data_IF_745219766420
#
_entry.id   IF_745219766420
#
_cell.length_a   1.000
_cell.length_b   1.000
_cell.length_c   1.000
_cell.angle_alpha   90.00
_cell.angle_beta   90.00
_cell.angle_gamma   90.00
#
_symmetry.space_group_name_H-M   'P 1'
#
loop_
_entity.id
_entity.type
_entity.pdbx_description
1 polymer ?
#
# COMPACT_ATOMS: atom_id res chain seq x y z
N UNK A 1 8.00 -7.96 16.60
CA UNK A 1 6.51 -7.30 16.97
C UNK A 1 6.14 -6.73 15.70
N UNK A 2 6.56 -5.47 15.56
CA UNK A 2 6.51 -4.49 14.68
C UNK A 2 6.75 -5.15 12.83
N UNK A 3 7.24 -5.37 12.88
CA UNK A 3 7.16 -6.04 11.75
C UNK A 3 6.62 -7.06 10.89
N UNK A 4 5.94 -7.89 12.21
CA UNK A 4 4.81 -8.99 11.90
C UNK A 4 3.03 -7.82 11.59
N UNK A 5 2.88 -6.69 12.35
CA UNK A 5 2.03 -5.80 12.25
C UNK A 5 2.17 -5.33 11.09
N UNK A 6 3.13 -4.52 10.42
CA UNK A 6 3.41 -4.12 9.18
C UNK A 6 3.42 -5.09 8.31
N UNK A 7 3.65 -6.41 8.31
CA UNK A 7 3.15 -7.11 7.37
C UNK A 7 1.80 -7.87 6.95
N UNK A 8 1.56 -7.94 8.56
CA UNK A 8 -0.22 -8.20 8.44
C UNK A 8 -0.80 -7.19 7.85
N UNK A 9 -0.92 -5.43 8.13
CA UNK A 9 -1.52 -4.29 7.44
C UNK A 9 -1.15 -4.54 5.61
N UNK A 10 0.20 -4.98 5.14
CA UNK A 10 0.44 -5.30 3.95
C UNK A 10 -0.11 -6.25 3.49
N UNK A 11 -0.07 -7.26 3.81
CA UNK A 11 -0.84 -7.98 3.41
C UNK A 11 -2.68 -8.35 3.51
N UNK A 12 -2.69 -7.44 4.34
CA UNK A 12 -4.32 -6.96 4.10
C UNK A 12 -4.76 -6.82 3.23
N UNK A 13 -4.15 -5.99 2.31
CA UNK A 13 -4.23 -5.01 0.91
C UNK A 13 -5.08 -5.64 -0.06
N UNK A 14 -4.47 -6.92 0.01
CA UNK A 14 -4.40 -8.00 -1.28
C UNK A 14 -5.77 -8.95 -0.59
N UNK A 15 -6.39 -8.73 0.59
CA UNK A 15 -7.52 -9.58 0.77
C UNK A 15 -8.68 -8.93 0.59
N UNK A 16 -8.90 -7.40 0.93
CA UNK A 16 -9.54 -6.40 0.64
C UNK A 16 -9.20 -5.80 -0.84
N UNK A 17 -8.26 -6.30 -1.64
CA UNK A 17 -8.43 -5.87 -3.27
C UNK A 17 -9.00 -7.63 -3.47
N UNK A 18 -8.83 -8.38 -2.85
CA UNK A 18 -9.55 -10.01 -3.78
C UNK A 18 -11.35 -9.51 -3.04
N UNK A 19 -11.60 -9.27 -1.94
CA UNK A 19 -13.14 -9.15 -1.94
C UNK A 19 -13.22 -8.52 -2.91
N UNK A 20 -13.11 -6.75 -2.63
CA UNK A 20 -13.78 -5.74 -3.97
C UNK A 20 -13.64 -6.56 -5.19
N UNK A 21 -12.82 -7.10 -5.54
CA UNK A 21 -12.54 -7.98 -7.29
C UNK A 21 -14.07 -8.80 -7.25
N UNK A 22 -14.20 -9.79 -6.61
CA UNK A 22 -15.06 -10.72 -6.07
C UNK A 22 -16.54 -10.50 -6.20
N UNK A 23 -16.94 -9.13 -5.73
CA UNK A 23 -17.91 -8.30 -5.39
C UNK A 23 -17.94 -7.78 -6.95
N UNK A 24 -17.38 -7.06 -7.66
CA UNK A 24 -17.81 -6.43 -8.54
C UNK A 24 -17.30 -7.22 -10.15
N UNK A 25 -17.13 -8.79 -9.67
CA UNK A 25 -16.86 -9.47 -10.87
C UNK A 25 -15.78 -9.06 -12.08
N UNK A 26 -14.84 -8.08 -10.87
CA UNK A 26 -13.56 -7.55 -12.60
C UNK A 26 -12.25 -7.35 -11.57
N UNK A 27 -11.55 -7.43 -12.15
CA UNK A 27 -10.12 -7.15 -11.43
C UNK A 27 -9.79 -5.46 -11.34
N UNK A 28 -10.46 -5.07 -9.75
CA UNK A 28 -10.25 -3.93 -9.77
C UNK A 28 -9.20 -3.43 -8.48
N UNK A 29 -8.78 -2.55 -7.98
CA UNK A 29 -7.86 -2.09 -7.50
C UNK A 29 -8.63 -1.43 -6.66
N UNK A 30 -9.30 -1.54 -5.53
CA UNK A 30 -9.79 -0.04 -4.59
C UNK A 30 -8.80 0.41 -3.91
N UNK A 31 -9.40 2.15 -4.41
CA UNK A 31 -8.66 3.51 -3.10
C UNK A 31 -7.79 2.74 -1.98
N UNK A 32 -8.82 1.64 -1.18
CA UNK A 32 -8.23 1.07 0.02
C UNK A 32 -7.14 0.23 0.04
N UNK A 33 -6.50 -0.10 -1.44
CA UNK A 33 -5.30 -0.78 -1.20
C UNK A 33 -4.21 -0.04 -0.89
N UNK A 34 -4.51 1.27 -1.96
CA UNK A 34 -3.20 2.11 -1.78
C UNK A 34 -2.68 2.70 -0.65
N UNK A 35 -3.96 2.81 0.30
CA UNK A 35 -3.90 3.45 1.78
C UNK A 35 -3.23 2.38 2.29
N UNK A 36 -3.73 1.19 2.20
CA UNK A 36 -3.08 0.07 2.97
C UNK A 36 -1.57 -0.16 2.94
N UNK A 37 -1.46 -0.27 1.52
CA UNK A 37 -0.15 0.22 0.76
C UNK A 37 1.20 0.94 1.50
N UNK A 38 0.33 2.33 2.18
CA UNK A 38 1.37 3.23 2.24
C UNK A 38 1.34 2.80 3.95
N UNK A 39 0.18 2.23 4.67
CA UNK A 39 0.67 2.22 6.20
C UNK A 39 1.20 1.58 6.36
N UNK A 40 1.30 -0.07 5.98
CA UNK A 40 2.00 -1.17 6.10
C UNK A 40 3.57 -0.88 5.34
N UNK A 41 3.95 -0.17 4.70
CA UNK A 41 5.46 0.27 4.27
C UNK A 41 6.00 1.11 4.79
N UNK A 42 4.77 2.07 5.71
CA UNK A 42 5.48 3.34 6.96
C UNK A 42 6.22 2.40 7.78
N UNK A 43 5.36 1.19 8.09
CA UNK A 43 5.78 0.64 10.01
C UNK A 43 6.72 -0.41 9.12
N UNK A 44 6.94 -1.20 8.23
CA UNK A 44 7.73 -2.00 7.46
C UNK A 44 9.03 -1.03 7.66
N UNK A 45 9.39 0.35 6.62
CA UNK A 45 10.32 1.42 7.13
C UNK A 45 10.92 1.35 8.38
N UNK A 46 10.17 1.77 9.18
CA UNK A 46 10.25 1.79 10.62
C UNK A 46 11.58 1.19 11.05
N UNK A 47 10.56 -0.31 11.08
CA UNK A 47 11.12 -1.91 11.02
C UNK A 47 12.64 -1.73 10.76
N UNK A 48 12.77 -1.59 9.26
CA UNK A 48 14.05 -1.52 8.74
C UNK A 48 14.84 -0.59 9.28
N UNK A 49 14.96 0.22 9.13
CA UNK A 49 15.52 1.34 9.86
C UNK A 49 16.18 0.95 11.44
N UNK A 50 15.10 0.55 12.25
CA UNK A 50 15.40 -0.14 13.49
C UNK A 50 16.70 -1.29 13.52
N UNK A 51 15.94 -2.51 12.57
CA UNK A 51 17.32 -3.08 11.60
C UNK A 51 18.56 -3.17 11.01
N UNK A 52 18.66 -1.50 10.50
CA UNK A 52 19.37 -1.23 9.99
C UNK A 52 19.75 -1.97 8.79
N UNK A 53 18.37 -2.23 7.78
CA UNK A 53 18.87 -3.28 6.41
C UNK A 53 18.57 -2.37 5.52
N UNK A 54 19.34 -1.75 4.47
CA UNK A 54 19.59 -1.10 3.60
C UNK A 54 18.63 -1.43 2.74
N UNK A 55 18.85 -2.56 2.03
CA UNK A 55 17.99 -3.24 1.20
C UNK A 55 16.47 -3.24 1.16
N UNK A 56 15.97 -3.37 2.59
CA UNK A 56 14.48 -3.47 2.96
C UNK A 56 13.77 -1.81 2.83
N UNK A 57 14.92 -0.67 3.70
CA UNK A 57 14.40 0.45 3.28
C UNK A 57 14.46 0.94 2.19
N UNK A 58 15.49 0.92 1.20
CA UNK A 58 15.59 1.08 -0.49
C UNK A 58 13.91 0.74 -0.93
N UNK A 59 13.80 -0.53 -0.75
CA UNK A 59 12.54 -1.00 -1.42
C UNK A 59 11.11 -0.77 -0.82
N UNK A 60 11.06 -0.38 0.74
CA UNK A 60 9.75 0.16 1.02
C UNK A 60 9.27 1.69 1.13
N UNK A 61 10.96 2.51 1.20
CA UNK A 61 10.75 3.96 0.19
C UNK A 61 10.53 4.10 -1.07
N UNK A 62 10.89 3.29 -1.66
CA UNK A 62 10.41 3.38 -3.66
C UNK A 62 8.93 2.83 -3.61
N UNK A 63 8.36 2.01 -2.74
CA UNK A 63 7.56 1.54 -2.53
C UNK A 63 6.07 2.65 -2.10
N UNK A 64 6.48 3.00 -1.19
CA UNK A 64 5.93 3.84 -0.47
C UNK A 64 5.67 5.39 -1.71
N UNK A 65 6.67 5.88 -2.36
CA UNK A 65 6.91 6.78 -3.20
C UNK A 65 5.83 6.35 -4.73
N UNK A 66 5.63 5.29 -5.03
CA UNK A 66 4.41 4.54 -5.67
C UNK A 66 3.07 4.64 -5.06
N UNK A 67 2.94 4.51 -4.39
CA UNK A 67 1.61 4.35 -3.76
C UNK A 67 1.15 5.39 -3.41
N UNK A 68 1.89 6.51 -3.08
CA UNK A 68 1.36 8.00 -3.02
C UNK A 68 1.46 8.51 -4.37
N UNK A 69 2.00 7.87 -5.44
CA UNK A 69 1.94 9.23 -6.39
C UNK A 69 0.88 8.28 -7.26
N UNK A 70 0.30 6.81 -6.89
CA UNK A 70 -1.29 6.36 -7.54
C UNK A 70 -2.45 7.15 -6.66
N UNK A 71 -2.42 7.43 -5.81
CA UNK A 71 -3.44 7.90 -4.92
C UNK A 71 -3.30 9.72 -5.30
N UNK A 72 -2.56 9.92 -5.94
CA UNK A 72 -2.77 11.89 -6.65
C UNK A 72 -3.31 11.35 -7.70
N UNK A 73 -3.30 10.44 -8.72
CA UNK A 73 -3.70 10.20 -9.66
C UNK A 73 -4.70 9.84 -10.12
N UNK A 74 -5.43 8.53 -9.05
CA UNK A 74 -6.33 8.17 -8.88
C UNK A 74 -7.45 9.39 -8.31
N UNK A 75 -7.05 10.53 -7.59
CA UNK A 75 -7.16 11.69 -7.00
C UNK A 75 -7.91 12.59 -8.24
N UNK A 76 -7.04 12.93 -9.23
CA UNK A 76 -6.70 13.60 -10.45
C UNK A 76 -8.17 13.40 -11.31
N UNK A 77 -7.93 12.05 -11.31
CA UNK A 77 -8.60 11.25 -12.39
C UNK A 77 -10.18 11.53 -11.78
N UNK A 78 -10.38 11.69 -10.89
CA UNK A 78 -11.78 11.57 -10.20
C UNK A 78 -12.20 13.11 -10.39
N UNK A 79 -11.50 13.92 -10.54
CA UNK A 79 -11.60 15.54 -10.95
C UNK A 79 -11.89 15.89 -12.11
N UNK A 80 -11.80 14.87 -13.14
CA UNK A 80 -12.13 15.51 -14.82
C UNK A 80 -13.61 15.08 -14.88
N UNK A 81 -13.28 14.18 -14.04
CA UNK A 81 -14.82 13.70 -14.53
C UNK A 81 -16.11 13.87 -13.81
N UNK A 82 -15.71 15.09 -13.60
CA UNK A 82 -16.75 16.40 -12.81
C UNK A 82 -17.16 17.75 -13.62
#
# INVERSE_FOLDING_TARGET
MIGFLGQAIFSLRFIVQWITSEKEKKSVVPVVFWYLSIAGSLILLIYAIERKDPVFIVGQSAGFLIYFRNLVLIKNTKTESK
#
